data_IF_899915675994
#
_entry.id   IF_899915675994
#
_cell.length_a   1.000
_cell.length_b   1.000
_cell.length_c   1.000
_cell.angle_alpha   90.00
_cell.angle_beta   90.00
_cell.angle_gamma   90.00
#
_symmetry.space_group_name_H-M   'P 1'
#
loop_
_entity.id
_entity.type
_entity.pdbx_description
1 polymer ?
#
# COMPACT_ATOMS: atom_id res chain seq x y z
N UNK A 1 5.16 -48.48 -12.94
CA UNK A 1 6.17 -48.09 -13.39
C UNK A 1 6.28 -47.08 -14.82
N UNK A 2 6.07 -46.06 -14.76
CA UNK A 2 5.58 -44.72 -15.72
C UNK A 2 7.02 -44.26 -16.49
N UNK A 3 6.83 -44.08 -17.65
CA UNK A 3 8.08 -44.06 -18.38
C UNK A 3 8.54 -42.77 -18.02
N UNK A 4 9.30 -42.13 -18.10
CA UNK A 4 10.04 -40.58 -17.69
C UNK A 4 10.67 -39.74 -18.07
N UNK A 5 11.04 -40.76 -19.56
CA UNK A 5 12.18 -40.31 -20.53
C UNK A 5 12.11 -39.84 -21.66
N UNK A 6 10.80 -38.69 -21.37
CA UNK A 6 10.77 -37.38 -22.06
C UNK A 6 9.97 -36.09 -21.70
N UNK A 7 10.56 -35.47 -20.81
CA UNK A 7 10.41 -33.95 -20.20
C UNK A 7 10.58 -33.34 -21.46
N UNK A 8 9.34 -32.43 -21.94
CA UNK A 8 9.96 -31.84 -22.89
C UNK A 8 11.21 -30.25 -22.62
N UNK A 9 11.85 -30.50 -23.25
CA UNK A 9 12.90 -29.30 -23.21
C UNK A 9 12.53 -27.96 -23.45
N UNK A 10 12.81 -27.06 -22.21
CA UNK A 10 12.05 -25.71 -22.74
C UNK A 10 12.37 -25.07 -24.28
N UNK A 11 11.83 -24.93 -24.99
CA UNK A 11 12.37 -24.30 -25.94
C UNK A 11 12.93 -22.47 -25.31
N UNK A 12 14.26 -22.28 -25.79
CA UNK A 12 14.62 -21.02 -25.30
C UNK A 12 13.93 -19.59 -25.16
N UNK A 13 13.46 -19.59 -26.14
CA UNK A 13 12.33 -18.20 -26.26
C UNK A 13 11.23 -17.83 -25.39
N UNK A 14 10.37 -19.46 -24.86
CA UNK A 14 9.99 -19.07 -23.52
C UNK A 14 10.75 -19.14 -22.27
N UNK A 15 12.18 -19.62 -21.90
CA UNK A 15 13.34 -19.18 -20.80
C UNK A 15 13.22 -17.78 -20.96
N UNK A 16 13.57 -17.26 -21.90
CA UNK A 16 13.81 -16.25 -22.33
C UNK A 16 12.73 -14.96 -21.40
N UNK A 17 11.34 -15.35 -22.10
CA UNK A 17 10.50 -14.80 -21.90
C UNK A 17 9.85 -14.68 -20.29
N UNK A 18 10.44 -15.57 -19.47
CA UNK A 18 10.00 -15.94 -18.30
C UNK A 18 10.72 -15.20 -17.75
N UNK A 19 12.03 -15.22 -17.78
CA UNK A 19 13.10 -14.23 -17.16
C UNK A 19 12.67 -12.85 -17.84
N UNK A 20 12.08 -11.99 -18.29
CA UNK A 20 11.81 -11.48 -18.54
C UNK A 20 10.77 -10.86 -18.11
N UNK A 21 9.33 -11.73 -17.72
CA UNK A 21 8.48 -11.38 -16.96
C UNK A 21 9.18 -11.03 -15.52
N UNK A 22 10.03 -12.59 -15.25
CA UNK A 22 10.24 -12.43 -13.91
C UNK A 22 11.34 -10.95 -13.38
N UNK A 23 12.01 -10.34 -14.15
CA UNK A 23 12.32 -9.15 -14.13
C UNK A 23 11.88 -7.60 -13.84
N UNK A 24 10.72 -7.80 -14.90
CA UNK A 24 9.55 -6.69 -15.05
C UNK A 24 8.90 -6.71 -13.46
N UNK A 25 8.50 -8.01 -13.14
CA UNK A 25 7.40 -7.97 -11.92
C UNK A 25 8.48 -7.52 -10.82
N UNK A 26 9.47 -7.87 -10.46
CA UNK A 26 10.52 -7.50 -9.13
C UNK A 26 11.09 -6.22 -9.28
N UNK A 27 10.94 -5.39 -10.54
CA UNK A 27 11.56 -4.13 -11.08
C UNK A 27 10.24 -3.30 -10.56
N UNK A 28 8.96 -3.38 -10.69
CA UNK A 28 7.57 -2.60 -10.65
C UNK A 28 7.67 -2.75 -9.02
N UNK A 29 7.72 -4.03 -8.63
CA UNK A 29 7.81 -4.33 -7.14
C UNK A 29 8.64 -3.51 -6.50
N UNK A 30 9.70 -3.45 -6.88
CA UNK A 30 10.78 -2.58 -6.22
C UNK A 30 10.81 -0.83 -6.06
N UNK A 31 10.17 -0.70 -7.22
CA UNK A 31 9.72 0.56 -7.61
C UNK A 31 8.50 0.76 -6.63
N UNK A 32 7.29 0.02 -6.34
CA UNK A 32 6.43 0.36 -5.51
C UNK A 32 7.02 0.54 -4.11
N UNK A 33 8.08 0.07 -3.74
CA UNK A 33 8.48 0.35 -2.53
C UNK A 33 9.25 1.12 -2.48
N UNK A 34 10.48 1.79 -2.78
CA UNK A 34 11.31 2.56 -3.24
C UNK A 34 10.68 3.92 -2.98
N UNK A 35 9.26 4.17 -3.89
CA UNK A 35 8.49 5.12 -3.82
C UNK A 35 7.62 5.68 -2.52
N UNK A 36 7.20 4.08 -1.63
CA UNK A 36 6.71 4.78 -0.99
C UNK A 36 8.01 5.09 0.64
N UNK A 37 9.10 4.10 0.67
CA UNK A 37 9.96 4.66 1.53
C UNK A 37 10.57 6.26 0.98
N UNK A 38 10.51 7.03 0.29
CA UNK A 38 10.71 7.80 0.08
C UNK A 38 9.59 9.22 0.25
N UNK A 39 8.76 8.83 -0.09
CA UNK A 39 7.12 9.30 0.63
C UNK A 39 7.03 9.41 2.20
N UNK A 40 7.50 8.08 2.56
CA UNK A 40 7.83 8.30 4.16
C UNK A 40 8.54 8.78 4.63
N UNK A 41 10.08 9.30 4.14
CA UNK A 41 11.02 9.62 4.53
C UNK A 41 10.91 11.07 4.74
N UNK A 42 10.42 11.43 3.69
CA UNK A 42 9.85 13.22 3.52
C UNK A 42 8.66 13.40 4.73
N UNK A 43 7.84 12.43 4.62
CA UNK A 43 6.64 12.53 5.52
C UNK A 43 7.05 12.98 7.54
N UNK A 44 8.47 11.89 7.48
CA UNK A 44 8.61 12.08 8.47
C UNK A 44 9.51 13.40 8.94
N UNK A 45 10.06 13.52 8.07
CA UNK A 45 11.18 14.98 8.12
C UNK A 45 10.26 15.98 8.17
N UNK A 46 9.07 15.99 7.99
CA UNK A 46 8.11 16.84 7.64
C UNK A 46 7.46 17.40 9.02
N UNK A 47 7.13 16.23 9.18
CA UNK A 47 6.66 16.30 10.49
C UNK A 47 7.88 16.38 11.87
N UNK A 48 8.85 15.96 11.94
CA UNK A 48 10.39 16.34 13.00
C UNK A 48 10.27 17.99 12.91
N UNK A 49 10.37 18.59 11.41
CA UNK A 49 10.65 19.78 11.66
C UNK A 49 9.34 21.03 12.07
N UNK A 50 7.97 20.51 11.76
CA UNK A 50 6.39 21.28 12.33
C UNK A 50 6.98 21.16 13.81
N UNK A 51 7.31 19.56 14.52
CA UNK A 51 7.46 19.66 15.98
C UNK A 51 8.64 20.78 16.40
N UNK A 52 9.24 21.26 15.68
CA UNK A 52 10.29 22.12 16.51
C UNK A 52 9.77 23.15 16.08
N UNK A 53 8.73 23.97 15.79
CA UNK A 53 8.05 25.03 15.58
C UNK A 53 7.85 25.64 17.20
N UNK A 54 8.58 26.82 17.64
CA UNK A 54 8.60 26.93 18.96
C UNK A 54 7.32 28.32 18.88
N UNK A 55 7.16 28.92 17.71
CA UNK A 55 5.92 30.03 17.48
C UNK A 55 4.38 29.64 16.66
N UNK A 56 3.76 29.91 17.44
CA UNK A 56 2.36 28.88 16.79
C UNK A 56 1.50 30.20 16.79
N UNK A 57 1.73 30.37 15.78
CA UNK A 57 1.52 31.75 14.53
C UNK A 57 0.39 31.14 13.80
N UNK A 58 -0.86 31.94 12.73
CA UNK A 58 -1.89 31.22 11.93
C UNK A 58 -1.14 30.80 10.86
N UNK A 59 -0.16 31.95 10.28
CA UNK A 59 1.13 31.54 9.54
C UNK A 59 1.31 29.87 9.13
N UNK A 60 1.65 29.75 10.63
CA UNK A 60 2.30 28.04 10.47
C UNK A 60 1.44 27.53 10.73
N UNK A 61 0.02 27.56 11.23
CA UNK A 61 -0.92 27.24 10.79
C UNK A 61 -1.06 26.46 9.66
N UNK A 62 -1.06 27.67 8.99
CA UNK A 62 -1.03 27.09 7.43
C UNK A 62 -0.42 26.65 6.77
N UNK A 63 0.59 26.52 7.09
CA UNK A 63 1.79 26.14 6.62
C UNK A 63 1.87 24.82 6.74
N UNK A 64 0.95 24.16 8.17
CA UNK A 64 1.21 22.82 8.13
C UNK A 64 0.19 22.13 7.55
N UNK A 65 -1.48 22.59 7.30
CA UNK A 65 -2.20 22.66 6.23
C UNK A 65 -1.35 22.34 5.27
N UNK A 66 -0.95 23.34 4.34
CA UNK A 66 -0.15 23.18 3.17
C UNK A 66 0.54 21.95 2.95
N UNK A 67 1.20 21.14 4.37
CA UNK A 67 2.44 19.97 4.45
C UNK A 67 1.24 19.07 4.22
N UNK A 68 0.49 18.53 5.29
CA UNK A 68 -0.81 18.07 5.57
C UNK A 68 -1.30 17.63 4.19
N UNK A 69 -1.62 18.83 3.26
CA UNK A 69 -2.99 18.57 1.99
C UNK A 69 -1.55 17.75 0.78
N UNK A 70 -0.48 18.11 0.98
CA UNK A 70 0.33 17.91 -0.14
C UNK A 70 0.96 16.49 0.28
N UNK A 71 0.69 16.09 1.34
CA UNK A 71 1.57 14.37 1.68
C UNK A 71 0.32 13.92 1.61
N UNK A 72 -1.29 13.97 1.69
CA UNK A 72 -2.08 13.50 1.51
C UNK A 72 -2.46 13.16 -0.03
N UNK A 73 -2.48 14.53 -0.85
CA UNK A 73 -2.19 14.17 -2.92
C UNK A 73 -0.88 12.69 -3.12
N UNK A 74 -0.12 13.52 -2.25
CA UNK A 74 1.24 12.43 -2.85
C UNK A 74 0.81 10.72 -2.40
N UNK A 75 0.10 10.43 -1.22
CA UNK A 75 0.04 8.87 -0.94
C UNK A 75 -1.39 8.73 -1.81
N UNK A 76 -2.39 9.26 -2.14
CA UNK A 76 -3.28 9.37 -2.87
C UNK A 76 -2.87 9.19 -4.39
N UNK A 77 -2.01 9.66 -4.89
CA UNK A 77 -0.94 9.40 -6.40
C UNK A 77 -0.18 8.38 -6.26
N UNK A 78 0.09 7.97 -4.90
CA UNK A 78 1.13 6.68 -5.05
C UNK A 78 0.25 5.50 -4.75
N UNK A 79 -0.98 5.38 -4.34
CA UNK A 79 -1.96 4.36 -4.28
C UNK A 79 -2.15 4.33 -5.83
N UNK A 80 -2.70 5.20 -6.08
CA UNK A 80 -3.16 5.21 -7.75
C UNK A 80 -2.12 4.30 -8.52
N UNK A 81 -0.76 4.81 -8.25
CA UNK A 81 0.26 4.30 -9.22
C UNK A 81 0.84 2.76 -8.84
N UNK A 82 0.79 2.53 -7.82
CA UNK A 82 0.85 0.93 -6.52
C UNK A 82 -0.24 0.59 -7.54
N UNK A 83 -1.33 0.85 -7.27
CA UNK A 83 -2.48 -0.24 -7.91
C UNK A 83 -2.17 -0.69 -9.51
N UNK A 84 -1.71 0.12 -10.48
CA UNK A 84 -1.41 0.06 -11.63
C UNK A 84 -0.48 -0.63 -12.03
N UNK A 85 0.29 -0.48 -11.30
CA UNK A 85 1.60 -1.41 -11.04
C UNK A 85 1.61 -2.53 -10.81
N UNK A 86 0.48 -2.95 -9.75
CA UNK A 86 0.38 -4.28 -9.58
C UNK A 86 -0.69 -5.06 -10.27
N UNK A 87 -1.51 -4.53 -11.13
CA UNK A 87 -2.18 -5.38 -12.17
C UNK A 87 -1.31 -5.54 -13.12
N UNK A 88 -0.10 -4.60 -13.79
CA UNK A 88 1.41 -5.28 -14.31
C UNK A 88 1.41 -6.42 -14.18
N UNK A 89 2.27 -6.75 -12.77
CA UNK A 89 2.92 -7.42 -12.18
C UNK A 89 2.08 -8.65 -12.27
N UNK A 90 0.67 -8.18 -11.99
CA UNK A 90 -0.52 -9.62 -11.91
C UNK A 90 -0.67 -10.31 -13.57
N UNK A 91 0.00 -9.81 -14.65
CA UNK A 91 -0.44 -10.06 -15.39
C UNK A 91 1.21 -10.76 -16.03
N UNK A 92 2.04 -10.44 -15.98
CA UNK A 92 3.34 -10.95 -15.60
C UNK A 92 3.39 -11.97 -14.97
N UNK A 93 2.69 -12.11 -13.40
CA UNK A 93 2.80 -13.20 -13.14
C UNK A 93 1.65 -14.57 -13.83
N UNK A 94 0.91 -14.39 -14.59
CA UNK A 94 -0.19 -14.98 -14.96
C UNK A 94 0.71 -15.57 -16.10
N UNK A 95 1.23 -14.80 -17.02
CA UNK A 95 2.31 -15.24 -18.32
C UNK A 95 3.29 -16.32 -17.54
N UNK A 96 4.45 -15.92 -16.93
CA UNK A 96 5.29 -16.87 -15.86
C UNK A 96 4.19 -18.25 -15.44
N UNK A 97 2.97 -18.19 -14.85
CA UNK A 97 2.25 -19.65 -14.50
C UNK A 97 2.17 -20.83 -15.74
N UNK A 98 1.72 -19.51 -16.73
CA UNK A 98 1.29 -20.13 -18.06
C UNK A 98 2.55 -21.03 -18.67
N UNK A 99 3.63 -20.55 -18.43
CA UNK A 99 5.04 -20.88 -18.90
C UNK A 99 5.27 -22.40 -18.27
N UNK A 100 5.16 -21.94 -16.76
CA UNK A 100 5.44 -22.84 -15.48
C UNK A 100 4.13 -24.24 -15.71
N UNK A 101 3.38 -23.55 -15.98
CA UNK A 101 2.32 -25.36 -16.37
C UNK A 101 2.42 -26.06 -17.49
N UNK A 102 2.48 -25.70 -18.44
CA UNK A 102 2.98 -25.64 -19.97
C UNK A 102 4.56 -27.28 -19.81
N UNK A 103 5.92 -26.68 -18.97
CA UNK A 103 6.77 -27.59 -18.96
C UNK A 103 6.59 -28.19 -17.30
N UNK A 104 5.57 -28.21 -16.79
CA UNK A 104 5.69 -28.80 -15.63
C UNK A 104 6.81 -28.12 -14.69
N UNK A 105 6.99 -26.99 -14.15
CA UNK A 105 8.30 -26.37 -13.76
C UNK A 105 7.48 -26.16 -12.41
N UNK A 106 8.10 -26.14 -11.70
CA UNK A 106 7.58 -25.51 -9.89
C UNK A 106 8.15 -24.41 -9.64
N UNK A 107 8.19 -23.52 -9.84
CA UNK A 107 9.13 -22.30 -9.54
C UNK A 107 8.33 -21.28 -8.55
N UNK A 108 7.61 -20.94 -9.30
CA UNK A 108 6.40 -20.12 -8.42
C UNK A 108 5.22 -21.14 -7.39
N UNK A 109 5.18 -22.48 -7.56
CA UNK A 109 4.31 -23.42 -7.10
C UNK A 109 5.31 -23.52 -5.02
N UNK A 110 6.31 -22.76 -5.43
CA UNK A 110 7.36 -23.45 -3.89
C UNK A 110 7.04 -21.57 -2.96
N UNK A 111 6.51 -20.81 -3.18
CA UNK A 111 5.91 -19.58 -2.97
C UNK A 111 4.57 -19.57 -2.48
N UNK A 112 3.50 -20.25 -3.09
CA UNK A 112 1.98 -20.78 -3.19
C UNK A 112 2.10 -21.69 -1.88
N UNK A 113 3.27 -23.25 -1.86
CA UNK A 113 3.62 -24.10 -0.66
C UNK A 113 3.75 -23.03 0.53
N UNK A 114 5.13 -22.19 -0.15
CA UNK A 114 5.85 -21.24 1.16
C UNK A 114 4.00 -20.23 2.05
N UNK A 115 3.31 -19.61 1.67
CA UNK A 115 2.54 -18.95 2.24
C UNK A 115 1.34 -20.06 2.95
N UNK A 116 1.36 -20.80 2.44
CA UNK A 116 0.56 -21.88 2.75
C UNK A 116 1.41 -22.99 4.17
N UNK A 117 2.60 -23.04 4.38
CA UNK A 117 3.04 -23.01 5.68
C UNK A 117 3.28 -22.23 6.65
N UNK A 118 3.29 -21.07 6.14
CA UNK A 118 3.09 -19.12 6.88
C UNK A 118 1.57 -19.01 7.69
N UNK A 119 0.80 -19.39 6.91
CA UNK A 119 -0.89 -19.58 7.03
C UNK A 119 -0.86 -20.18 8.87
N UNK A 120 -0.36 -21.31 8.75
CA UNK A 120 0.41 -21.49 10.05
C UNK A 120 -0.18 -23.19 10.37
N UNK A 121 1.01 -24.09 9.54
CA UNK A 121 1.52 -25.46 10.57
C UNK A 121 2.85 -25.73 10.14
N UNK A 122 3.77 -25.56 10.94
CA UNK A 122 5.11 -26.32 10.92
C UNK A 122 4.55 -28.06 11.46
N UNK A 123 4.78 -28.71 9.91
CA UNK A 123 4.12 -30.02 10.10
C UNK A 123 3.74 -30.88 8.67
N UNK A 124 4.05 -31.55 8.20
CA UNK A 124 3.55 -32.16 6.86
C UNK A 124 1.67 -31.86 6.61
N UNK A 125 1.61 -31.28 5.51
CA UNK A 125 0.56 -31.21 5.01
C UNK A 125 -0.24 -32.21 4.78
N UNK A 126 -1.54 -31.93 5.83
CA UNK A 126 -2.26 -33.42 4.80
C UNK A 126 -3.29 -33.47 3.99
N UNK A 127 -3.20 -34.78 3.68
CA UNK A 127 -3.80 -34.61 1.95
C UNK A 127 -5.26 -34.35 2.42
N UNK A 128 -5.65 -33.90 2.78
CA UNK A 128 -6.95 -32.79 2.92
C UNK A 128 -6.56 -31.47 2.61
N UNK A 129 -5.49 -31.13 3.20
CA UNK A 129 -5.07 -29.36 2.90
C UNK A 129 -4.39 -29.66 1.41
N UNK A 130 -3.61 -30.55 1.27
CA UNK A 130 -3.07 -30.62 -0.07
C UNK A 130 -4.58 -30.70 -1.30
N UNK A 131 -5.36 -31.49 -0.98
CA UNK A 131 -7.18 -31.09 -1.73
C UNK A 131 -7.66 -30.17 -1.64
N UNK A 132 -7.31 -29.20 -0.74
CA UNK A 132 -8.22 -28.04 -0.54
C UNK A 132 -7.25 -26.64 -1.06
N UNK A 133 -6.20 -27.08 -1.18
CA UNK A 133 -5.16 -26.35 -2.00
C UNK A 133 -5.50 -26.39 -3.42
N UNK A 134 -5.08 -28.02 -3.94
CA UNK A 134 -5.77 -27.91 -5.16
C UNK A 134 -6.79 -27.14 -5.83
N UNK A 135 -8.06 -26.88 -4.59
CA UNK A 135 -9.28 -26.56 -5.21
C UNK A 135 -9.04 -25.37 -4.49
N UNK A 136 -8.61 -24.08 -3.94
CA UNK A 136 -7.85 -22.86 -3.99
C UNK A 136 -7.39 -22.50 -5.46
N UNK A 137 -6.39 -23.20 -5.79
CA UNK A 137 -5.70 -23.37 -7.16
C UNK A 137 -6.42 -23.43 -8.28
N UNK A 138 -7.40 -24.17 -8.05
CA UNK A 138 -8.45 -24.53 -9.39
C UNK A 138 -9.57 -23.24 -9.56
N UNK A 139 -10.18 -22.67 -7.97
CA UNK A 139 -10.81 -21.40 -8.32
C UNK A 139 -9.81 -20.11 -8.14
N UNK A 140 -8.71 -20.03 -8.24
CA UNK A 140 -7.64 -19.02 -8.01
C UNK A 140 -7.56 -18.08 -7.39
N UNK A 141 -7.96 -18.63 -6.29
CA UNK A 141 -7.71 -17.69 -4.96
C UNK A 141 -6.49 -17.45 -4.15
N UNK A 142 -5.65 -18.43 -4.66
CA UNK A 142 -3.90 -18.29 -4.16
C UNK A 142 -3.69 -16.66 -4.40
N UNK A 143 -3.77 -16.44 -5.87
CA UNK A 143 -4.16 -14.88 -6.44
C UNK A 143 -4.17 -13.74 -5.21
N UNK A 144 -5.30 -14.21 -4.72
CA UNK A 144 -5.70 -13.04 -3.75
C UNK A 144 -5.35 -12.71 -2.64
N UNK A 145 -4.68 -13.77 -1.92
CA UNK A 145 -3.81 -13.72 -0.42
C UNK A 145 -3.14 -12.85 -0.24
N UNK A 146 -1.85 -13.06 -1.23
CA UNK A 146 -0.59 -11.92 -1.24
C UNK A 146 -0.65 -10.85 -1.74
N UNK A 147 -1.87 -10.99 -2.83
CA UNK A 147 -2.24 -9.48 -3.20
C UNK A 147 -3.12 -8.81 -2.36
N UNK A 148 -3.83 -9.18 -1.59
CA UNK A 148 -5.01 -8.99 -0.44
C UNK A 148 -4.35 -8.54 1.20
N UNK A 149 -2.43 -9.15 1.29
CA UNK A 149 -1.82 -8.94 2.70
C UNK A 149 -0.83 -7.26 2.01
N UNK A 150 -0.56 -7.27 0.81
CA UNK A 150 0.26 -6.11 0.52
C UNK A 150 -0.68 -5.22 0.29
N UNK A 151 -1.94 -5.33 -0.20
CA UNK A 151 -2.98 -4.21 0.04
C UNK A 151 -3.49 -3.98 1.24
N UNK A 152 -3.89 -4.94 2.03
CA UNK A 152 -4.17 -4.26 3.82
C UNK A 152 -2.95 -3.46 4.34
N UNK A 153 -1.14 -4.31 4.07
CA UNK A 153 -0.33 -3.25 4.36
C UNK A 153 -0.18 -2.07 3.92
N UNK A 154 -0.72 -1.53 2.77
CA UNK A 154 -0.41 0.12 1.88
C UNK A 154 -1.75 0.97 2.83
N UNK A 155 -2.88 0.15 2.65
CA UNK A 155 -3.86 1.15 3.35
C UNK A 155 -3.34 1.23 4.98
N UNK A 156 -3.17 0.06 5.81
CA UNK A 156 -2.85 0.75 7.07
C UNK A 156 -1.65 1.65 6.99
N UNK A 157 -0.51 1.63 6.37
CA UNK A 157 0.41 2.37 5.91
C UNK A 157 -0.09 4.19 5.72
N UNK A 158 -0.88 4.09 4.72
CA UNK A 158 -1.92 5.66 4.26
C UNK A 158 -2.81 5.83 5.15
N UNK A 159 -3.37 4.84 6.29
CA UNK A 159 -3.85 5.56 7.64
C UNK A 159 -3.03 5.41 8.62
N UNK A 160 -2.01 5.18 8.99
CA UNK A 160 -0.90 5.47 9.82
C UNK A 160 -0.06 7.02 9.65
N UNK A 161 0.05 7.48 8.21
CA UNK A 161 0.79 8.66 7.73
C UNK A 161 -0.61 9.53 7.93
N UNK A 162 -1.14 9.23 7.49
CA UNK A 162 -2.84 10.91 7.85
C UNK A 162 -3.01 10.73 9.21
N UNK A 163 -3.03 9.52 9.87
CA UNK A 163 -3.64 9.79 11.21
C UNK A 163 -2.61 10.97 11.76
N UNK A 164 -0.68 11.10 11.29
CA UNK A 164 -0.25 11.64 11.82
C UNK A 164 -0.36 12.76 11.37
N UNK A 165 -0.01 12.92 10.32
CA UNK A 165 -0.53 14.60 9.65
C UNK A 165 -1.68 15.44 10.21
N UNK A 166 -3.06 14.52 10.72
CA UNK A 166 -4.30 15.05 11.49
C UNK A 166 -3.87 15.45 13.29
N UNK A 167 -3.57 14.59 13.50
CA UNK A 167 -3.01 14.39 14.55
C UNK A 167 -2.14 15.88 14.52
N UNK A 168 -0.90 16.40 14.49
CA UNK A 168 -0.20 17.65 14.37
C UNK A 168 -1.21 18.87 13.68
N UNK A 169 -2.45 18.67 12.94
CA UNK A 169 -3.18 19.54 12.60
C UNK A 169 -4.26 20.17 13.52
N UNK A 170 -3.88 19.11 14.38
CA UNK A 170 -4.94 19.26 15.49
C UNK A 170 -4.51 19.92 16.67
N UNK A 171 -2.91 19.34 16.85
CA UNK A 171 -1.73 19.82 17.71
C UNK A 171 -1.67 21.88 17.44
N UNK A 172 -1.46 21.89 16.37
CA UNK A 172 -1.20 23.37 16.12
C UNK A 172 -2.36 23.78 16.39
N UNK A 173 -3.44 23.76 15.69
CA UNK A 173 -4.64 24.41 15.62
C UNK A 173 -5.07 24.55 16.98
N UNK A 174 -4.91 23.78 18.17
CA UNK A 174 -4.70 24.20 19.63
C UNK A 174 -3.60 25.11 19.92
N UNK A 175 -2.81 25.34 19.78
CA UNK A 175 -1.65 25.87 19.99
C UNK A 175 -1.33 27.08 19.28
N UNK A 176 -2.31 27.13 18.51
CA UNK A 176 -2.64 28.63 17.70
C UNK A 176 -3.75 29.30 18.46
N UNK A 177 -4.75 28.50 18.63
CA UNK A 177 -5.61 28.62 19.25
C UNK A 177 -5.36 29.28 20.80
N UNK A 178 -4.87 28.73 21.45
CA UNK A 178 -4.55 29.06 22.33
C UNK A 178 -3.71 30.52 22.74
N UNK A 179 -2.67 30.55 21.34
CA UNK A 179 -1.84 32.07 21.55
C UNK A 179 -2.48 32.62 21.45
N UNK A 180 -4.06 32.87 20.55
CA UNK A 180 -4.37 33.71 19.69
C UNK A 180 -5.67 34.07 21.33
N UNK A 181 -6.05 33.34 22.01
CA UNK A 181 -6.78 33.56 23.30
C UNK A 181 -5.93 34.28 24.36
N UNK A 182 -4.82 33.67 24.57
CA UNK A 182 -3.81 35.15 25.39
C UNK A 182 -3.34 36.11 24.99
N UNK A 183 -3.88 36.64 23.38
CA UNK A 183 -3.65 38.36 22.83
C UNK A 183 -4.68 38.81 22.67
N UNK A 184 -6.29 38.31 23.47
CA UNK A 184 -7.04 38.88 23.45
C UNK A 184 -7.89 39.32 22.33
N UNK A 185 -7.58 38.06 21.12
CA UNK A 185 -8.69 38.59 20.03
C UNK A 185 -10.17 37.69 20.11
N UNK A 186 -11.06 38.33 19.21
CA UNK A 186 -12.35 37.88 19.02
C UNK A 186 -12.28 36.50 19.06
N UNK A 187 -12.93 35.53 19.95
CA UNK A 187 -12.49 34.46 20.25
C UNK A 187 -13.20 33.42 19.26
N UNK A 188 -14.49 33.94 18.48
CA UNK A 188 -15.33 33.91 17.50
C UNK A 188 -15.08 33.66 16.19
N UNK A 189 -13.98 34.58 15.90
CA UNK A 189 -13.50 34.76 14.16
C UNK A 189 -12.16 33.52 15.15
N UNK A 190 -11.62 33.37 15.58
CA UNK A 190 -10.81 32.51 15.81
C UNK A 190 -11.12 31.20 15.57
N UNK A 191 -12.03 30.82 16.47
CA UNK A 191 -12.33 29.36 16.42
C UNK A 191 -12.94 29.10 14.57
N UNK A 192 -13.46 30.07 13.93
CA UNK A 192 -13.86 29.91 12.22
C UNK A 192 -12.69 29.69 11.84
N UNK A 193 -11.89 30.19 11.91
CA UNK A 193 -10.51 30.59 10.49
C UNK A 193 -9.36 28.83 11.14
N UNK A 194 -9.73 28.73 12.31
CA UNK A 194 -8.92 26.88 12.09
C UNK A 194 -9.80 25.84 12.42
N UNK A 195 -11.17 25.77 12.72
CA UNK A 195 -11.99 24.87 12.72
C UNK A 195 -12.50 24.74 10.99
N UNK A 196 -12.66 25.88 10.43
CA UNK A 196 -13.55 25.66 8.86
C UNK A 196 -12.06 24.44 7.82
N UNK A 197 -10.69 24.88 8.26
CA UNK A 197 -10.00 23.95 7.51
C UNK A 197 -9.43 22.72 8.04
N UNK A 198 -9.63 23.02 9.20
CA UNK A 198 -9.54 20.86 9.72
C UNK A 198 -10.36 20.32 9.80
N UNK A 199 -12.06 20.37 9.50
CA UNK A 199 -13.17 20.12 9.35
C UNK A 199 -13.12 19.71 7.67
N UNK A 200 -12.93 20.21 7.03
CA UNK A 200 -13.25 20.59 5.69
C UNK A 200 -11.75 19.23 5.28
N UNK A 201 -10.67 19.19 6.05
CA UNK A 201 -9.50 18.44 5.55
C UNK A 201 -9.98 17.10 6.21
N UNK A 202 -10.84 16.72 7.66
CA UNK A 202 -11.45 15.89 7.91
C UNK A 202 -12.58 14.80 6.69
N UNK A 203 -13.52 16.13 6.43
CA UNK A 203 -14.66 15.95 5.83
C UNK A 203 -14.23 15.08 4.00
N UNK A 204 -13.34 16.20 3.94
CA UNK A 204 -12.65 15.48 2.35
C UNK A 204 -11.66 14.44 2.52
N UNK A 205 -11.28 13.78 3.95
CA UNK A 205 -10.48 12.78 3.63
C UNK A 205 -11.94 11.72 3.97
N UNK A 206 -12.44 11.65 4.64
CA UNK A 206 -13.67 10.71 5.22
C UNK A 206 -14.31 10.21 3.79
N UNK A 207 -14.40 11.43 3.00
CA UNK A 207 -15.47 11.51 1.72
C UNK A 207 -14.52 10.56 0.57
N UNK A 208 -13.06 10.88 0.55
CA UNK A 208 -12.39 10.02 -0.30
C UNK A 208 -12.30 8.91 -0.17
N UNK A 209 -11.97 8.06 1.52
CA UNK A 209 -11.48 6.81 1.87
C UNK A 209 -13.28 6.44 1.46
N UNK A 210 -14.17 6.37 2.04
CA UNK A 210 -15.36 6.13 1.57
C UNK A 210 -15.79 5.84 0.14
N UNK A 211 -15.02 6.94 -0.61
CA UNK A 211 -15.61 6.46 -2.16
C UNK A 211 -14.12 5.92 -2.98
N UNK A 212 -13.48 5.57 -2.09
CA UNK A 212 -12.03 4.72 -2.63
C UNK A 212 -12.38 3.01 -2.50
N UNK A 213 -12.93 2.89 -1.01
CA UNK A 213 -13.52 1.52 -0.56
C UNK A 213 -14.50 1.20 -1.16
N UNK A 214 -14.90 1.54 -2.24
CA UNK A 214 -16.29 1.13 -3.33
C UNK A 214 -15.45 0.18 -3.74
N UNK A 215 -15.95 -1.41 -4.27
CA UNK A 215 -15.87 -2.10 -4.99
C UNK A 215 -16.43 -1.94 -6.22
N UNK A 216 -14.89 -1.65 -7.28
CA UNK A 216 -15.11 -1.15 -8.79
C UNK A 216 -16.15 -2.65 -9.10
N UNK A 217 -17.31 -2.18 -9.38
CA UNK A 217 -18.79 -3.42 -9.85
C UNK A 217 -18.27 -3.76 -11.42
#
# INVERSE_FOLDING_TARGET
MTDRTHEPAMPQHLIEEYKLCSSRADNYSTLIWQLVTILLTISVGGVAVVVQFDNHQVENYYSVFVLASTAYFLLRWWNQVANRWNAYIGVWYFRMKEIESEFHMWGNRYIDLLDISVAGKTGKLSEEEIQRTDMLREKGLVKDYATKSIQKLRIRLVFTVISAWIILLAREGVLTYTTLCNVGCDQQSVLLQLVSPFVLFVVFYLVVIFYEDRPSR
#
